data_IF_739034460300
#
_entry.id   IF_739034460300
#
_cell.length_a   1.000
_cell.length_b   1.000
_cell.length_c   1.000
_cell.angle_alpha   90.00
_cell.angle_beta   90.00
_cell.angle_gamma   90.00
#
_symmetry.space_group_name_H-M   'P 1'
#
loop_
_entity.id
_entity.type
_entity.pdbx_description
1 polymer ?
#
# COMPACT_ATOMS: atom_id res chain seq x y z
N UNK A 1 2.14 -21.47 11.86
CA UNK A 1 1.71 -20.18 11.07
C UNK A 1 0.53 -19.96 11.24
N UNK A 2 0.34 -18.75 10.82
CA UNK A 2 -1.24 -19.02 10.38
C UNK A 2 -2.40 -19.43 9.59
N UNK A 3 -1.50 -19.83 8.67
CA UNK A 3 -1.66 -21.45 7.56
C UNK A 3 -1.69 -22.26 8.21
N UNK A 4 -1.39 -23.17 9.39
CA UNK A 4 -1.92 -24.09 10.12
C UNK A 4 -3.34 -23.86 11.09
N UNK A 5 -3.05 -22.67 11.54
CA UNK A 5 -4.71 -22.43 11.95
C UNK A 5 -6.17 -22.37 11.02
N UNK A 6 -5.50 -22.09 9.90
CA UNK A 6 -6.81 -22.19 8.91
C UNK A 6 -7.23 -23.34 8.49
N UNK A 7 -6.37 -24.51 7.86
CA UNK A 7 -6.53 -25.17 7.80
C UNK A 7 -7.04 -26.53 9.23
N UNK A 8 -6.55 -26.05 10.46
CA UNK A 8 -6.86 -27.31 11.45
C UNK A 8 -8.59 -26.55 11.58
N UNK A 9 -9.07 -25.19 11.42
CA UNK A 9 -10.22 -24.74 11.85
C UNK A 9 -11.43 -25.24 10.61
N UNK A 10 -10.94 -25.48 9.34
CA UNK A 10 -11.71 -25.97 8.01
C UNK A 10 -12.04 -27.50 8.56
N UNK A 11 -10.65 -28.14 9.01
CA UNK A 11 -11.08 -29.50 9.77
C UNK A 11 -11.56 -29.71 10.63
N UNK A 12 -11.70 -28.72 11.66
CA UNK A 12 -12.69 -29.11 12.71
C UNK A 12 -14.11 -28.93 12.76
N UNK A 13 -14.58 -27.78 10.92
CA UNK A 13 -15.40 -27.56 11.00
C UNK A 13 -16.23 -28.24 9.67
N UNK A 14 -15.57 -28.64 8.73
CA UNK A 14 -15.76 -29.51 7.43
C UNK A 14 -15.27 -31.42 7.33
N UNK A 15 -14.13 -31.66 8.34
CA UNK A 15 -13.77 -32.57 8.22
C UNK A 15 -11.84 -32.65 7.33
N UNK A 16 -12.00 -33.76 7.42
CA UNK A 16 -10.78 -34.04 7.05
C UNK A 16 -10.41 -33.94 5.58
N UNK A 17 -11.24 -33.55 4.59
CA UNK A 17 -11.18 -33.44 3.11
C UNK A 17 -11.00 -32.26 2.75
N UNK A 18 -9.74 -31.90 2.11
CA UNK A 18 -9.64 -30.49 1.98
C UNK A 18 -9.98 -30.19 0.50
N UNK A 19 -11.00 -31.42 -0.27
CA UNK A 19 -10.98 -30.78 -1.59
C UNK A 19 -11.76 -29.42 -1.81
N UNK A 20 -12.33 -29.41 -1.30
CA UNK A 20 -13.45 -28.13 -0.81
C UNK A 20 -12.94 -27.09 -0.05
N UNK A 21 -11.58 -26.84 0.27
CA UNK A 21 -11.03 -25.49 0.75
C UNK A 21 -11.02 -24.26 0.42
N UNK A 22 -10.94 -24.48 -1.05
CA UNK A 22 -11.26 -23.47 -1.51
C UNK A 22 -12.46 -22.47 -1.72
N UNK A 23 -13.87 -23.29 -1.42
CA UNK A 23 -14.97 -23.04 -1.49
C UNK A 23 -15.41 -21.91 -0.19
N UNK A 24 -14.69 -22.39 1.03
CA UNK A 24 -14.87 -21.92 2.38
C UNK A 24 -14.01 -20.84 2.73
N UNK A 25 -12.72 -20.88 1.66
CA UNK A 25 -11.26 -20.03 2.45
C UNK A 25 -11.07 -19.32 1.05
N UNK A 26 -10.84 -18.02 1.23
CA UNK A 26 -10.17 -16.40 0.57
C UNK A 26 -8.84 -16.31 1.03
N UNK A 27 -7.82 -16.05 1.15
CA UNK A 27 -6.64 -15.29 1.39
C UNK A 27 -5.85 -14.33 0.21
N UNK A 28 -6.16 -12.94 1.06
CA UNK A 28 -5.73 -11.83 0.21
C UNK A 28 -4.31 -11.84 0.86
N UNK A 29 -3.40 -12.30 -0.25
CA UNK A 29 -1.70 -11.62 -0.50
C UNK A 29 -2.31 -10.07 -0.35
N UNK A 30 -1.71 -9.40 1.02
CA UNK A 30 -1.74 -7.82 0.58
C UNK A 30 -0.21 -7.33 0.17
N UNK A 31 0.12 -7.20 -0.86
CA UNK A 31 1.56 -6.97 -1.70
C UNK A 31 2.24 -8.18 -1.31
N UNK A 32 3.75 -8.42 -1.16
CA UNK A 32 4.33 -9.38 -1.46
C UNK A 32 4.69 -9.87 -0.35
N UNK A 33 4.58 -9.32 1.02
CA UNK A 33 5.35 -9.66 2.26
C UNK A 33 4.46 -10.60 2.68
N UNK A 34 3.10 -11.39 2.46
CA UNK A 34 2.73 -13.16 2.84
C UNK A 34 3.33 -13.44 1.89
N UNK A 35 3.68 -13.70 0.50
CA UNK A 35 3.29 -14.40 -0.52
C UNK A 35 3.85 -15.82 0.38
N UNK A 36 4.87 -16.24 0.74
CA UNK A 36 5.29 -17.17 1.15
C UNK A 36 3.94 -18.33 1.86
N UNK A 37 3.13 -17.52 2.11
CA UNK A 37 1.38 -18.31 2.13
C UNK A 37 1.07 -19.45 1.32
N UNK A 38 1.77 -19.02 -0.08
CA UNK A 38 1.02 -19.70 -1.19
C UNK A 38 2.35 -21.15 -1.31
N UNK A 39 3.38 -21.39 -1.24
CA UNK A 39 4.09 -22.36 -0.59
C UNK A 39 4.02 -23.03 0.06
N UNK A 40 3.57 -22.41 1.25
CA UNK A 40 3.33 -22.82 2.35
C UNK A 40 2.24 -23.99 2.74
N UNK A 41 1.04 -23.18 1.97
CA UNK A 41 -0.12 -24.09 2.02
C UNK A 41 -0.14 -25.17 1.34
N UNK A 42 0.83 -25.33 -0.33
CA UNK A 42 1.42 -26.36 -1.33
C UNK A 42 1.82 -27.56 0.25
N UNK A 43 3.13 -26.44 0.48
CA UNK A 43 3.54 -27.89 2.17
C UNK A 43 2.97 -28.68 2.63
N UNK A 44 1.65 -27.62 3.53
CA UNK A 44 0.80 -28.43 4.28
C UNK A 44 -0.31 -29.89 2.99
N UNK A 45 -0.57 -29.21 2.41
CA UNK A 45 -1.20 -29.96 1.30
C UNK A 45 -0.67 -31.05 0.81
N UNK A 46 0.72 -30.96 0.55
CA UNK A 46 1.84 -32.22 0.03
C UNK A 46 2.16 -32.88 1.14
N UNK A 47 2.39 -32.59 2.25
CA UNK A 47 2.96 -33.13 3.40
C UNK A 47 2.59 -33.72 4.42
N UNK A 48 1.38 -32.67 5.07
CA UNK A 48 0.86 -32.95 6.07
C UNK A 48 -0.25 -34.24 5.67
N UNK A 49 -1.04 -33.94 4.24
CA UNK A 49 -2.17 -34.26 4.05
C UNK A 49 -1.80 -35.63 2.70
N UNK A 50 -1.04 -35.24 2.51
CA UNK A 50 -0.43 -36.07 1.52
C UNK A 50 -1.21 -36.24 0.05
N UNK A 51 -1.79 -34.89 -0.19
CA UNK A 51 -2.22 -34.73 -1.54
C UNK A 51 -1.17 -35.19 -2.53
N UNK A 52 -1.44 -35.58 -4.27
CA UNK A 52 -0.89 -35.46 -5.60
C UNK A 52 -0.64 -33.45 -5.67
N UNK A 53 0.54 -33.40 -6.27
CA UNK A 53 0.60 -31.68 -6.64
C UNK A 53 -0.39 -31.31 -7.32
N UNK A 54 -0.92 -31.60 -8.52
CA UNK A 54 -2.20 -31.35 -8.82
C UNK A 54 -3.24 -30.62 -8.21
N UNK A 55 -4.07 -31.79 -7.88
CA UNK A 55 -5.24 -31.42 -6.48
C UNK A 55 -4.91 -30.17 -5.39
N UNK A 56 -3.27 -30.33 -5.39
CA UNK A 56 -2.74 -29.77 -4.07
C UNK A 56 -2.93 -27.71 -4.91
N UNK A 57 -2.03 -28.20 -6.09
CA UNK A 57 -2.11 -26.63 -6.90
C UNK A 57 -3.65 -25.82 -7.52
N UNK A 58 -4.69 -26.95 -7.86
CA UNK A 58 -5.90 -25.96 -7.90
C UNK A 58 -6.46 -25.87 -6.30
N UNK A 59 -6.17 -26.26 -5.55
CA UNK A 59 -6.81 -25.67 -4.16
C UNK A 59 -6.29 -24.48 -4.14
N UNK A 60 -4.68 -24.34 -3.96
CA UNK A 60 -4.50 -23.46 -4.03
C UNK A 60 -4.32 -21.81 -4.94
N UNK A 61 -4.40 -22.29 -5.90
CA UNK A 61 -4.70 -21.37 -7.29
C UNK A 61 -6.59 -20.93 -7.19
N UNK A 62 -6.96 -21.56 -6.55
CA UNK A 62 -8.53 -21.23 -5.62
C UNK A 62 -9.04 -20.41 -4.74
N UNK A 63 -7.45 -20.47 -3.97
CA UNK A 63 -8.02 -19.74 -2.44
C UNK A 63 -6.86 -18.52 -2.81
N UNK A 64 -6.29 -18.05 -3.40
CA UNK A 64 -5.03 -16.83 -3.27
C UNK A 64 -5.65 -15.61 -4.00
N UNK A 65 -5.53 -14.99 -3.67
CA UNK A 65 -6.02 -13.48 -4.44
C UNK A 65 -4.74 -12.68 -4.21
N UNK A 66 -4.46 -11.86 -5.04
CA UNK A 66 -3.20 -10.76 -5.00
C UNK A 66 -3.51 -9.41 -5.23
N UNK A 67 -2.76 -8.18 -4.12
CA UNK A 67 -3.40 -7.04 -4.30
C UNK A 67 -1.39 -6.36 -4.53
N UNK A 68 -1.47 -5.63 -5.37
CA UNK A 68 -0.42 -5.04 -5.58
C UNK A 68 -0.81 -3.58 -5.20
N UNK A 69 0.71 -3.61 -4.66
CA UNK A 69 0.63 -1.84 -4.16
C UNK A 69 1.52 -1.18 -4.83
N UNK A 70 2.49 -1.40 -5.61
CA UNK A 70 3.20 -0.52 -6.46
C UNK A 70 3.20 -1.31 -7.62
N UNK A 71 4.04 0.18 -8.04
CA UNK A 71 4.53 0.31 -9.78
C UNK A 71 6.21 0.12 -9.60
N UNK A 72 6.26 0.08 -8.86
CA UNK A 72 8.15 0.88 -9.13
C UNK A 72 9.07 -0.98 -8.94
N UNK A 73 9.84 -1.29 -10.24
CA UNK A 73 10.15 -2.45 -10.12
C UNK A 73 11.17 -2.84 -9.43
N UNK A 74 11.84 -1.67 -8.39
CA UNK A 74 12.82 -1.63 -7.12
C UNK A 74 12.71 -1.99 -5.98
N UNK A 75 10.88 -2.17 -5.94
CA UNK A 75 9.88 -2.43 -4.60
C UNK A 75 9.66 -3.16 -4.83
N UNK A 76 9.43 -4.55 -6.21
CA UNK A 76 9.25 -5.54 -5.97
C UNK A 76 10.26 -6.96 -5.27
N UNK A 77 9.52 -7.73 -4.22
CA UNK A 77 10.50 -8.36 -3.63
C UNK A 77 11.30 -9.18 -4.33
N UNK A 78 12.50 -9.17 -3.98
CA UNK A 78 13.53 -10.29 -4.62
C UNK A 78 13.73 -10.76 -3.40
N UNK A 79 14.60 -12.75 -3.27
CA UNK A 79 15.34 -12.90 -2.36
C UNK A 79 15.78 -13.96 -3.01
N UNK A 80 17.79 -13.88 -2.45
CA UNK A 80 18.71 -14.91 -2.88
C UNK A 80 18.04 -16.53 -2.43
N UNK A 81 18.42 -17.04 -3.36
CA UNK A 81 17.58 -18.66 -3.40
C UNK A 81 18.40 -19.13 -2.19
N UNK A 82 19.93 -18.94 -2.15
CA UNK A 82 20.70 -19.81 -0.86
C UNK A 82 19.83 -19.06 0.47
N UNK A 83 19.33 -17.97 0.84
CA UNK A 83 18.37 -17.95 2.19
C UNK A 83 17.65 -18.69 2.15
N UNK A 84 16.76 -18.56 0.91
CA UNK A 84 15.47 -20.08 1.44
C UNK A 84 16.31 -21.65 1.38
N UNK A 85 17.32 -21.76 0.77
CA UNK A 85 17.52 -22.90 0.97
C UNK A 85 18.28 -23.07 2.43
N UNK A 86 19.18 -22.66 2.73
CA UNK A 86 19.09 -22.47 4.25
C UNK A 86 18.33 -22.81 5.31
N UNK A 87 17.54 -21.62 5.29
CA UNK A 87 16.37 -21.40 6.29
C UNK A 87 14.86 -21.98 6.06
N UNK A 88 14.48 -22.17 4.79
CA UNK A 88 12.94 -22.63 4.36
C UNK A 88 13.41 -24.04 3.07
N UNK A 89 14.72 -24.98 3.77
CA UNK A 89 14.79 -26.24 2.40
C UNK A 89 13.73 -26.95 1.70
N UNK A 90 12.38 -26.95 2.31
CA UNK A 90 11.28 -27.61 1.82
C UNK A 90 10.38 -26.58 0.63
N UNK A 91 10.24 -25.08 1.59
CA UNK A 91 10.04 -24.46 0.59
C UNK A 91 10.66 -23.82 -0.41
N UNK A 92 11.59 -24.03 -0.48
CA UNK A 92 12.85 -24.03 -1.44
C UNK A 92 12.39 -24.69 -2.57
N UNK A 93 12.24 -25.68 -2.41
CA UNK A 93 11.86 -26.94 -3.48
C UNK A 93 10.87 -27.01 -4.03
N UNK A 94 9.77 -26.87 -3.45
CA UNK A 94 8.76 -26.09 -3.68
C UNK A 94 8.36 -24.63 -4.63
N UNK A 95 9.05 -24.14 -4.62
CA UNK A 95 9.28 -22.99 -5.12
C UNK A 95 9.43 -23.06 -6.40
N UNK A 96 11.35 -24.08 -6.73
CA UNK A 96 11.40 -24.48 -7.71
C UNK A 96 11.01 -25.38 -8.35
N UNK A 97 9.87 -26.09 -8.34
CA UNK A 97 8.64 -27.01 -8.56
C UNK A 97 7.42 -26.50 -9.46
N UNK A 98 7.27 -24.97 -8.64
CA UNK A 98 6.12 -23.81 -9.10
C UNK A 98 6.91 -23.24 -10.31
N UNK A 99 8.21 -23.16 -10.63
CA UNK A 99 8.64 -22.40 -11.22
C UNK A 99 9.20 -23.57 -12.81
N UNK A 100 9.66 -24.24 -12.35
CA UNK A 100 10.05 -25.81 -13.73
C UNK A 100 8.52 -25.63 -14.02
N UNK A 101 7.18 -26.02 -13.44
CA UNK A 101 5.65 -25.89 -13.71
C UNK A 101 5.18 -24.90 -14.39
N UNK A 102 5.41 -23.85 -13.94
CA UNK A 102 5.29 -22.32 -15.10
C UNK A 102 6.25 -22.40 -16.36
N UNK A 103 7.21 -22.74 -16.13
CA UNK A 103 8.27 -22.43 -17.48
C UNK A 103 7.42 -23.42 -18.41
N UNK A 104 7.17 -25.01 -18.32
CA UNK A 104 6.25 -25.80 -18.80
C UNK A 104 4.91 -25.18 -19.55
N UNK A 105 4.19 -24.85 -18.78
CA UNK A 105 2.75 -24.11 -18.92
C UNK A 105 3.23 -22.99 -20.05
N UNK A 106 3.61 -22.08 -19.86
CA UNK A 106 4.33 -21.38 -20.99
C UNK A 106 4.35 -21.54 -21.90
N UNK A 107 5.99 -22.45 -22.11
CA UNK A 107 6.37 -23.04 -23.49
C UNK A 107 5.12 -23.54 -23.73
N UNK A 108 4.30 -24.37 -23.54
CA UNK A 108 2.85 -24.90 -24.09
C UNK A 108 1.99 -23.88 -24.33
N UNK A 109 1.91 -22.56 -23.95
CA UNK A 109 1.58 -21.61 -24.57
C UNK A 109 2.54 -20.66 -25.99
N UNK A 110 3.49 -21.17 -26.28
CA UNK A 110 4.14 -20.52 -27.54
C UNK A 110 4.35 -19.38 -26.78
N UNK A 111 4.89 -19.20 -26.00
CA UNK A 111 5.81 -18.01 -25.34
C UNK A 111 7.28 -18.40 -25.69
N UNK A 112 7.94 -17.64 -26.04
CA UNK A 112 9.77 -17.28 -26.42
C UNK A 112 10.28 -17.02 -24.93
N UNK A 113 11.42 -17.42 -25.22
CA UNK A 113 12.04 -17.99 -24.16
C UNK A 113 12.74 -17.01 -23.07
N UNK A 114 12.85 -15.63 -23.95
CA UNK A 114 13.08 -14.58 -23.07
C UNK A 114 11.53 -13.68 -22.17
N UNK A 115 10.83 -14.02 -22.57
CA UNK A 115 9.55 -13.61 -22.23
C UNK A 115 9.15 -14.69 -20.86
N UNK A 116 9.11 -15.89 -20.96
CA UNK A 116 9.23 -16.89 -19.94
C UNK A 116 10.20 -16.83 -18.77
N UNK A 117 11.27 -16.18 -19.12
CA UNK A 117 12.73 -15.90 -17.94
C UNK A 117 12.37 -14.40 -17.41
N UNK A 118 11.64 -13.77 -18.52
CA UNK A 118 11.26 -12.40 -17.42
C UNK A 118 10.07 -12.59 -16.80
N UNK A 119 8.84 -13.78 -16.93
CA UNK A 119 8.23 -13.99 -16.37
C UNK A 119 8.26 -15.11 -14.86
N UNK A 120 9.29 -15.76 -15.02
CA UNK A 120 9.81 -16.91 -14.29
C UNK A 120 9.66 -16.51 -12.61
N UNK A 121 9.15 -17.56 -11.76
CA UNK A 121 8.81 -17.11 -10.54
C UNK A 121 10.39 -17.07 -9.91
N UNK A 122 11.56 -18.42 -10.68
CA UNK A 122 12.79 -18.00 -10.22
C UNK A 122 13.67 -17.72 -11.35
N UNK A 123 14.57 -16.68 -11.34
CA UNK A 123 15.48 -16.33 -12.23
C UNK A 123 16.80 -15.27 -11.68
N UNK A 124 17.55 -15.81 -11.52
CA UNK A 124 19.19 -15.25 -11.61
C UNK A 124 19.31 -15.61 -10.14
N UNK A 125 18.90 -16.19 -10.26
CA UNK A 125 19.43 -17.22 -8.34
C UNK A 125 18.14 -16.31 -7.71
N UNK A 126 17.47 -15.90 -7.95
CA UNK A 126 16.35 -14.92 -7.07
C UNK A 126 15.33 -15.43 -7.16
N UNK A 127 14.30 -15.71 -5.85
CA UNK A 127 13.22 -16.03 -5.76
C UNK A 127 12.00 -14.49 -5.85
N UNK A 128 11.24 -14.44 -6.82
CA UNK A 128 10.64 -13.02 -6.84
C UNK A 128 9.33 -13.36 -6.35
N UNK A 129 8.84 -12.68 -5.96
CA UNK A 129 7.27 -12.76 -4.71
C UNK A 129 6.32 -12.69 -5.47
N UNK A 130 6.06 -11.63 -6.16
CA UNK A 130 5.16 -10.91 -7.18
C UNK A 130 5.08 -12.10 -8.23
N UNK A 131 5.97 -12.53 -8.82
CA UNK A 131 5.73 -13.41 -9.92
C UNK A 131 5.22 -14.55 -9.56
N UNK A 132 5.66 -15.35 -8.17
CA UNK A 132 4.66 -16.40 -7.61
C UNK A 132 2.98 -15.95 -7.54
N UNK A 133 2.93 -14.95 -7.00
CA UNK A 133 1.75 -14.55 -6.53
C UNK A 133 0.65 -14.23 -7.76
N UNK A 134 1.03 -13.86 -8.83
CA UNK A 134 0.38 -13.43 -9.91
C UNK A 134 0.34 -15.12 -10.54
N UNK A 135 1.09 -16.12 -10.59
CA UNK A 135 1.17 -17.14 -10.85
C UNK A 135 -0.20 -18.12 -10.26
N UNK A 136 -0.10 -17.95 -8.83
CA UNK A 136 -0.86 -19.16 -7.82
C UNK A 136 -2.13 -17.64 -7.89
N UNK A 137 -2.97 -16.98 -8.40
CA UNK A 137 -3.74 -15.62 -7.73
C UNK A 137 -4.73 -16.18 -8.63
N UNK A 138 -6.06 -16.35 -8.40
CA UNK A 138 -6.94 -16.30 -9.20
C UNK A 138 -7.55 -15.15 -9.27
N UNK A 139 -7.11 -14.17 -8.86
CA UNK A 139 -7.31 -12.89 -8.92
C UNK A 139 -6.67 -11.79 -8.25
N UNK A 140 -6.21 -10.95 -8.91
CA UNK A 140 -5.16 -9.65 -8.94
C UNK A 140 -5.66 -8.07 -9.26
N UNK A 141 -5.67 -7.38 -8.22
CA UNK A 141 -6.00 -6.24 -8.34
C UNK A 141 -5.37 -5.25 -8.00
N UNK A 142 -5.20 -4.08 -8.68
CA UNK A 142 -4.73 -3.15 -8.03
C UNK A 142 -5.21 -1.97 -7.35
N UNK A 143 -5.16 -0.91 -6.03
CA UNK A 143 -5.73 0.19 -5.21
C UNK A 143 -6.07 1.25 -5.51
N UNK A 144 -6.37 1.61 -7.07
CA UNK A 144 -6.68 2.75 -7.17
C UNK A 144 -7.20 2.68 -9.10
N UNK A 145 -8.08 2.96 -9.27
CA UNK A 145 -8.38 2.94 -11.10
C UNK A 145 -6.86 3.20 -12.23
N UNK A 146 -6.24 4.22 -11.52
CA UNK A 146 -4.88 4.73 -12.61
C UNK A 146 -4.00 3.57 -12.44
N UNK A 147 -3.89 2.90 -10.89
CA UNK A 147 -2.82 2.23 -10.46
C UNK A 147 -3.06 0.97 -11.44
N UNK A 148 -3.81 0.61 -11.28
CA UNK A 148 -4.12 -0.91 -11.82
C UNK A 148 -4.33 -0.85 -13.67
N UNK A 149 -4.72 0.60 -13.84
CA UNK A 149 -4.53 0.51 -15.63
C UNK A 149 -2.96 0.82 -16.07
N UNK A 150 -2.18 1.03 -15.17
CA UNK A 150 -0.44 1.19 -15.63
C UNK A 150 0.09 -0.08 -14.95
N UNK A 151 -0.45 -1.38 -13.95
CA UNK A 151 -0.06 -2.91 -13.56
C UNK A 151 -0.39 -3.27 -14.80
N UNK A 152 -1.68 -3.30 -15.73
CA UNK A 152 -1.79 -3.95 -16.82
C UNK A 152 -1.06 -3.27 -17.96
N UNK A 153 -1.15 -2.21 -18.09
CA UNK A 153 -0.09 -1.46 -19.46
C UNK A 153 1.63 -1.82 -19.28
N UNK A 154 1.98 -1.69 -17.68
CA UNK A 154 3.47 -1.72 -17.82
C UNK A 154 3.97 -2.56 -16.86
N UNK A 155 3.61 -2.30 -15.14
CA UNK A 155 4.35 -3.63 -13.99
C UNK A 155 4.04 -4.93 -14.80
N UNK A 156 3.17 -5.30 -14.74
CA UNK A 156 2.02 -6.85 -14.83
C UNK A 156 1.71 -7.27 -16.77
N UNK A 157 2.51 -6.29 -17.58
CA UNK A 157 2.06 -6.40 -18.61
C UNK A 157 1.42 -7.74 -19.63
N UNK A 158 2.67 -8.73 -19.31
CA UNK A 158 2.66 -9.76 -19.81
C UNK A 158 1.98 -10.75 -19.02
N UNK A 159 1.53 -10.65 -17.56
CA UNK A 159 0.45 -11.43 -17.07
C UNK A 159 -0.99 -11.16 -17.32
N UNK A 160 -1.26 -9.78 -17.62
CA UNK A 160 -2.48 -9.12 -18.38
C UNK A 160 -2.86 -9.76 -19.68
N UNK A 161 -1.90 -10.19 -20.45
CA UNK A 161 -1.96 -10.43 -21.67
C UNK A 161 -2.25 -12.04 -22.17
N UNK A 162 -1.48 -12.70 -20.99
CA UNK A 162 -2.24 -14.20 -20.67
C UNK A 162 -3.32 -14.26 -19.60
N UNK A 163 -3.75 -13.76 -18.65
CA UNK A 163 -4.67 -13.85 -17.98
C UNK A 163 -5.19 -12.42 -17.52
N UNK A 164 -6.34 -12.15 -18.43
CA UNK A 164 -6.71 -10.46 -18.24
C UNK A 164 -7.85 -10.67 -17.21
N UNK A 165 -8.92 -11.81 -17.41
CA UNK A 165 -9.81 -11.77 -16.41
C UNK A 165 -9.34 -12.27 -15.07
N UNK A 166 -8.30 -12.27 -14.55
CA UNK A 166 -8.22 -12.11 -13.23
C UNK A 166 -7.71 -10.62 -12.72
N UNK A 167 -7.56 -9.92 -13.99
CA UNK A 167 -7.10 -8.18 -13.10
C UNK A 167 -8.53 -7.60 -13.21
N UNK A 168 -8.38 -6.92 -11.76
CA UNK A 168 -9.38 -6.32 -11.58
C UNK A 168 -8.91 -5.03 -10.54
N UNK A 169 -9.98 -3.70 -10.56
CA UNK A 169 -9.50 -2.75 -9.63
C UNK A 169 -10.18 -2.96 -8.39
N UNK A 170 -9.64 -2.87 -6.96
CA UNK A 170 -9.80 -2.32 -6.06
C UNK A 170 -9.62 -1.03 -5.41
N UNK A 171 -10.10 0.33 -5.67
CA UNK A 171 -9.60 1.71 -4.77
C UNK A 171 -9.79 1.38 -3.61
N UNK A 172 -8.72 1.69 -2.82
CA UNK A 172 -8.52 1.86 -1.62
C UNK A 172 -9.42 2.80 -0.91
N UNK A 173 -10.55 2.32 0.39
CA UNK A 173 -11.28 3.21 0.81
C UNK A 173 -11.03 4.11 2.32
N UNK A 174 -12.16 4.90 2.71
CA UNK A 174 -11.52 5.94 3.78
C UNK A 174 -12.66 5.34 4.58
N UNK A 175 -12.51 5.34 6.08
CA UNK A 175 -13.38 4.90 7.19
C UNK A 175 -13.87 6.10 7.53
N UNK A 176 -15.30 7.13 7.00
CA UNK A 176 -15.78 8.34 7.54
C UNK A 176 -15.37 8.34 9.38
N UNK A 177 -15.94 7.40 9.50
CA UNK A 177 -16.08 7.51 11.63
C UNK A 177 -14.83 7.60 11.68
N UNK A 178 -13.63 7.41 11.47
CA UNK A 178 -12.20 7.53 12.03
C UNK A 178 -12.04 8.80 11.67
N UNK A 179 -11.70 9.00 10.40
CA UNK A 179 -11.05 9.73 10.07
C UNK A 179 -11.88 11.14 9.13
N UNK A 180 -13.30 11.07 9.56
CA UNK A 180 -13.84 12.27 9.32
C UNK A 180 -14.44 12.53 10.59
N UNK A 181 -15.40 11.66 11.38
CA UNK A 181 -16.39 11.90 12.23
C UNK A 181 -15.20 12.14 13.27
N UNK A 182 -14.52 10.99 13.80
CA UNK A 182 -13.77 10.75 15.16
C UNK A 182 -13.16 12.28 15.07
N UNK A 183 -11.68 12.43 14.06
CA UNK A 183 -10.99 13.02 14.03
C UNK A 183 -10.78 14.42 13.87
N UNK A 184 -12.13 14.97 13.49
CA UNK A 184 -12.62 16.45 13.11
C UNK A 184 -14.60 16.41 13.23
N UNK A 185 -14.20 16.57 14.98
CA UNK A 185 -15.90 16.80 15.34
C UNK A 185 -16.48 17.94 15.03
N UNK A 186 -15.83 19.36 14.81
CA UNK A 186 -16.79 20.41 14.42
C UNK A 186 -17.08 20.14 12.63
N UNK A 187 -15.97 20.00 11.95
CA UNK A 187 -16.81 19.96 10.27
C UNK A 187 -17.61 18.75 10.21
N UNK A 188 -17.54 17.53 11.82
CA UNK A 188 -18.96 16.22 11.69
C UNK A 188 -20.20 17.08 11.74
N UNK A 189 -20.30 17.84 12.59
CA UNK A 189 -21.44 18.92 13.39
C UNK A 189 -21.93 19.59 11.86
N UNK A 190 -20.96 20.27 11.51
CA UNK A 190 -21.32 20.96 10.47
C UNK A 190 -21.82 20.48 8.91
N UNK A 191 -21.37 18.76 8.54
CA UNK A 191 -21.83 18.00 7.80
C UNK A 191 -23.42 17.14 8.12
N UNK A 192 -23.47 17.39 9.68
CA UNK A 192 -24.93 16.37 9.86
C UNK A 192 -26.03 17.70 9.51
N UNK A 193 -25.39 18.83 10.43
CA UNK A 193 -26.39 20.26 9.64
C UNK A 193 -26.52 20.44 8.55
N UNK A 194 -25.51 20.54 7.49
CA UNK A 194 -26.01 20.44 6.20
C UNK A 194 -26.64 19.65 5.77
N UNK A 195 -26.73 18.77 5.90
CA UNK A 195 -27.35 17.21 5.49
C UNK A 195 -28.64 16.88 6.02
N UNK A 196 -28.59 17.29 6.99
CA UNK A 196 -30.11 16.66 8.10
C UNK A 196 -29.72 15.66 8.77
N UNK A 197 -29.07 15.24 8.64
CA UNK A 197 -28.58 13.76 9.25
C UNK A 197 -27.02 13.07 9.49
N UNK A 198 -26.75 11.79 9.86
CA UNK A 198 -25.56 11.39 9.85
C UNK A 198 -25.68 10.52 9.34
N UNK A 199 -26.31 10.26 8.08
CA UNK A 199 -26.08 9.15 7.26
C UNK A 199 -24.52 8.84 6.95
N UNK A 200 -24.19 10.43 6.20
CA UNK A 200 -22.98 10.16 5.35
C UNK A 200 -21.64 9.41 6.35
N UNK A 201 -21.87 9.08 7.83
CA UNK A 201 -21.03 8.52 8.76
C UNK A 201 -20.78 7.48 8.23
N UNK A 202 -21.85 6.36 7.71
CA UNK A 202 -22.04 5.33 7.39
C UNK A 202 -21.55 4.79 5.85
N UNK A 203 -22.02 6.35 4.96
CA UNK A 203 -22.14 5.99 3.42
C UNK A 203 -21.63 7.22 2.88
N UNK A 204 -20.23 7.78 2.37
CA UNK A 204 -19.77 9.13 2.54
C UNK A 204 -20.66 9.76 0.71
N UNK A 205 -21.21 8.66 -0.02
CA UNK A 205 -22.04 9.24 -1.21
C UNK A 205 -23.37 9.73 -1.09
N UNK A 206 -23.63 9.86 0.02
CA UNK A 206 -24.86 10.97 0.25
C UNK A 206 -24.27 12.18 0.29
N UNK A 207 -23.23 12.65 0.98
CA UNK A 207 -22.54 13.94 0.90
C UNK A 207 -22.78 14.51 -0.89
N UNK A 208 -22.71 13.51 -1.31
CA UNK A 208 -22.56 13.82 -3.38
C UNK A 208 -23.86 14.63 -3.52
N UNK A 209 -24.98 14.73 -3.03
CA UNK A 209 -26.29 15.10 -3.12
C UNK A 209 -26.51 16.51 -2.66
N UNK A 210 -25.47 17.07 -1.80
CA UNK A 210 -25.63 18.09 -1.19
C UNK A 210 -24.29 19.38 -1.40
N UNK A 211 -23.74 18.87 -3.07
CA UNK A 211 -22.86 19.66 -3.73
C UNK A 211 -23.05 20.88 -3.87
N UNK A 212 -24.38 20.76 -4.38
CA UNK A 212 -25.05 21.87 -5.02
C UNK A 212 -25.95 23.12 -4.29
N UNK A 213 -26.33 22.78 -2.78
CA UNK A 213 -26.40 23.50 -1.76
C UNK A 213 -25.39 23.81 -0.95
N UNK A 214 -23.65 24.14 -1.05
CA UNK A 214 -23.10 24.27 -0.68
C UNK A 214 -23.39 25.74 -1.09
N UNK A 215 -23.14 26.92 -0.27
CA UNK A 215 -23.28 28.06 -0.37
C UNK A 215 -22.01 28.78 -0.23
N UNK A 216 -21.66 30.25 -0.36
CA UNK A 216 -20.61 30.85 0.51
C UNK A 216 -20.14 31.18 2.43
N UNK A 217 -21.64 30.87 3.10
CA UNK A 217 -21.92 30.47 4.48
C UNK A 217 -21.52 29.65 4.77
N UNK A 218 -21.44 28.32 4.39
CA UNK A 218 -20.62 26.97 4.39
C UNK A 218 -19.50 27.20 4.30
N UNK A 219 -18.93 27.88 3.02
CA UNK A 219 -17.87 28.13 2.78
C UNK A 219 -16.97 28.51 3.93
N UNK A 220 -17.76 29.49 4.58
CA UNK A 220 -16.93 30.54 5.45
C UNK A 220 -17.09 29.95 6.99
N UNK A 221 -17.40 28.67 7.15
CA UNK A 221 -17.95 28.15 8.39
C UNK A 221 -16.33 27.00 8.37
N UNK A 222 -16.04 26.56 7.18
CA UNK A 222 -15.22 25.57 6.97
C UNK A 222 -13.88 26.49 7.25
N UNK A 223 -14.33 27.30 6.91
CA UNK A 223 -12.75 28.36 7.30
C UNK A 223 -12.31 28.43 8.58
N UNK A 224 -13.35 28.88 9.50
CA UNK A 224 -13.52 28.63 10.47
C UNK A 224 -13.30 27.68 11.37
N UNK A 225 -13.71 26.84 11.01
CA UNK A 225 -13.78 25.19 11.54
C UNK A 225 -11.69 24.79 11.40
N UNK A 226 -11.41 25.17 10.15
CA UNK A 226 -10.13 25.19 9.97
C UNK A 226 -9.27 26.25 10.58
N UNK A 227 -9.55 27.19 10.67
CA UNK A 227 -8.91 27.56 11.48
C UNK A 227 -8.98 27.28 12.99
N UNK A 228 -10.00 27.16 13.52
CA UNK A 228 -10.08 26.65 14.77
C UNK A 228 -9.24 25.55 15.14
N UNK A 229 -8.97 24.34 14.14
CA UNK A 229 -8.14 23.28 14.63
C UNK A 229 -7.03 23.96 14.60
N UNK A 230 -6.48 24.68 13.59
CA UNK A 230 -5.19 25.31 13.50
C UNK A 230 -4.59 25.89 14.78
N UNK A 231 -5.32 26.42 15.03
CA UNK A 231 -5.08 26.72 16.64
C UNK A 231 -5.13 26.46 17.89
N UNK A 232 -6.17 25.06 18.29
CA UNK A 232 -5.90 23.77 18.83
C UNK A 232 -4.27 23.57 18.45
N UNK A 233 -3.74 22.63 17.38
CA UNK A 233 -2.82 22.44 16.96
C UNK A 233 -1.23 23.40 17.49
N UNK A 234 -1.58 24.15 17.25
CA UNK A 234 -0.54 25.83 17.57
C UNK A 234 -0.53 25.47 19.15
N UNK A 235 -1.75 25.98 19.46
CA UNK A 235 -1.78 25.72 21.25
C UNK A 235 -0.86 24.30 21.77
N UNK A 236 -1.13 23.11 21.40
CA UNK A 236 -0.78 22.01 21.76
C UNK A 236 1.20 21.75 21.29
N UNK A 237 1.37 22.68 19.95
CA UNK A 237 3.22 22.54 19.66
C UNK A 237 3.25 23.05 20.62
N UNK A 238 2.91 24.64 20.92
CA UNK A 238 3.80 25.32 21.86
C UNK A 238 3.76 24.39 22.86
N UNK A 239 3.44 23.75 23.64
CA UNK A 239 3.10 23.59 24.95
C UNK A 239 4.03 22.09 25.18
N UNK A 240 4.14 21.69 24.26
CA UNK A 240 5.08 20.33 23.92
C UNK A 240 6.30 20.07 23.75
N UNK A 241 6.41 21.15 22.47
CA UNK A 241 7.61 21.68 21.89
C UNK A 241 8.73 22.96 21.93
N UNK A 242 7.73 23.52 23.01
CA UNK A 242 8.23 24.93 23.04
C UNK A 242 8.12 25.95 21.37
N UNK A 243 7.66 25.18 20.44
CA UNK A 243 7.54 26.22 19.10
C UNK A 243 5.96 26.85 19.11
N UNK A 244 6.16 27.96 18.61
CA UNK A 244 5.06 28.96 18.34
C UNK A 244 4.86 29.15 16.82
N UNK A 245 3.65 28.15 16.35
CA UNK A 245 3.09 28.25 14.68
C UNK A 245 2.24 29.17 14.89
N UNK A 246 2.09 30.11 13.54
CA UNK A 246 1.30 31.13 12.84
C UNK A 246 -0.25 30.09 12.52
N UNK A 247 -1.29 30.10 13.34
CA UNK A 247 -2.30 29.53 12.72
C UNK A 247 -2.86 29.92 11.31
N UNK A 248 -2.36 31.39 11.43
CA UNK A 248 -2.99 32.04 9.95
C UNK A 248 -2.11 31.26 8.68
N UNK A 249 -0.92 31.18 8.96
CA UNK A 249 -0.42 30.60 7.71
C UNK A 249 -0.36 29.00 7.31
N UNK A 250 -0.42 28.88 5.90
CA UNK A 250 -0.34 27.60 4.96
C UNK A 250 0.45 26.77 5.97
N UNK A 251 -0.56 25.23 6.48
CA UNK A 251 0.09 24.20 6.81
C UNK A 251 0.29 23.56 5.40
N UNK A 252 1.65 22.78 5.17
CA UNK A 252 2.06 22.61 4.50
C UNK A 252 3.05 21.09 5.15
N UNK A 253 1.97 20.02 4.99
CA UNK A 253 1.71 18.65 6.08
C UNK A 253 2.60 17.87 4.99
N UNK A 254 3.55 16.81 5.45
CA UNK A 254 3.75 15.72 4.95
C UNK A 254 4.09 14.82 5.40
N UNK A 255 3.21 14.68 5.95
CA UNK A 255 3.45 12.78 7.02
C UNK A 255 3.05 11.81 6.76
N UNK A 256 4.21 11.38 6.32
CA UNK A 256 4.29 9.68 6.03
C UNK A 256 5.99 9.01 6.05
N UNK A 257 6.03 8.03 6.10
CA UNK A 257 7.24 7.08 6.75
C UNK A 257 7.93 7.89 5.17
N UNK A 258 9.05 7.99 5.49
CA UNK A 258 10.42 8.39 4.70
C UNK A 258 11.24 7.76 3.67
N UNK A 259 10.41 7.79 2.85
CA UNK A 259 11.26 7.07 1.43
C UNK A 259 11.25 7.95 0.34
N UNK A 260 12.48 7.42 -0.93
CA UNK A 260 12.90 8.18 -1.94
C UNK A 260 11.45 8.46 -2.72
N UNK A 261 10.88 7.50 -3.28
CA UNK A 261 9.66 7.66 -3.84
C UNK A 261 8.59 8.39 -3.39
N UNK A 262 8.57 9.27 -2.13
CA UNK A 262 7.68 9.91 -1.63
C UNK A 262 8.25 11.01 -1.23
N UNK A 263 9.27 11.69 -1.96
CA UNK A 263 10.01 12.58 -2.83
C UNK A 263 10.23 13.88 -1.14
N UNK A 264 10.12 13.69 -0.13
CA UNK A 264 10.60 14.43 1.01
C UNK A 264 11.77 14.61 1.15
N UNK A 265 12.74 14.45 0.02
CA UNK A 265 13.99 15.81 -0.52
C UNK A 265 13.71 16.49 -1.25
N UNK A 266 12.51 16.41 -1.89
CA UNK A 266 12.27 17.38 -3.13
C UNK A 266 11.96 18.47 -2.31
N UNK A 267 10.72 17.92 -1.65
CA UNK A 267 9.79 19.04 -0.42
C UNK A 267 11.09 19.64 0.24
N UNK A 268 12.02 19.21 0.96
CA UNK A 268 13.38 20.26 1.54
C UNK A 268 13.99 21.08 0.64
N UNK A 269 14.30 20.79 -0.41
CA UNK A 269 15.09 21.54 -1.54
C UNK A 269 13.75 22.92 -2.15
N UNK A 270 12.43 22.79 -1.52
CA UNK A 270 11.84 23.42 -2.67
C UNK A 270 11.61 24.73 -1.22
N UNK A 271 11.60 23.99 0.17
CA UNK A 271 11.89 24.85 1.12
C UNK A 271 13.45 25.93 1.06
N UNK A 272 13.97 25.32 0.69
CA UNK A 272 15.54 25.97 0.55
C UNK A 272 15.27 27.06 -0.48
N UNK A 273 14.78 26.84 -1.61
CA UNK A 273 14.06 27.62 -2.95
C UNK A 273 13.49 28.97 -2.70
N UNK A 274 12.30 28.69 -1.61
CA UNK A 274 11.36 29.91 -0.84
C UNK A 274 12.28 30.72 -0.08
N UNK A 275 13.07 29.59 0.48
CA UNK A 275 14.20 30.85 1.76
C UNK A 275 15.20 31.75 1.14
N UNK A 276 15.64 31.23 -0.13
CA UNK A 276 16.65 31.40 -1.08
C UNK A 276 16.14 32.76 -1.67
N UNK A 277 14.91 32.83 -2.10
CA UNK A 277 14.06 33.93 -2.82
C UNK A 277 13.67 34.54 -2.02
N UNK A 278 13.02 34.66 -0.81
CA UNK A 278 12.81 35.34 0.20
C UNK A 278 13.84 36.29 0.95
N UNK A 279 15.26 35.47 1.27
CA UNK A 279 16.44 35.84 1.34
C UNK A 279 17.07 37.33 -0.08
N UNK A 280 17.00 37.09 -1.18
CA UNK A 280 17.41 37.66 -2.10
C UNK A 280 16.33 38.94 -2.19
N UNK A 281 15.25 38.20 -2.21
CA UNK A 281 14.08 39.67 -2.30
C UNK A 281 12.68 39.80 -1.48
N UNK A 282 13.49 40.59 -0.42
CA UNK A 282 12.52 40.54 0.94
C UNK A 282 10.89 41.08 0.56
N UNK A 283 10.75 41.31 -0.29
CA UNK A 283 9.47 42.03 -1.06
C UNK A 283 8.99 40.89 -1.99
N UNK A 284 9.21 39.79 -1.90
CA UNK A 284 8.57 39.14 -2.93
C UNK A 284 7.21 38.19 -2.44
N UNK A 285 6.44 38.47 -2.81
CA UNK A 285 4.84 38.06 -2.47
C UNK A 285 5.14 36.69 -2.45
N UNK A 286 4.97 36.08 -1.28
CA UNK A 286 4.79 34.46 -0.96
C UNK A 286 3.82 34.14 0.21
N UNK A 287 3.11 33.74 0.75
CA UNK A 287 1.90 33.75 1.79
C UNK A 287 2.60 32.73 2.47
N UNK A 288 2.85 33.38 4.24
CA UNK A 288 3.00 32.46 5.13
C UNK A 288 2.99 31.19 4.78
N UNK A 289 3.88 29.92 5.37
CA UNK A 289 3.76 28.72 5.65
C UNK A 289 4.80 28.16 6.92
N UNK A 290 4.07 26.81 7.31
CA UNK A 290 4.35 26.34 8.26
C UNK A 290 4.57 24.80 7.76
N UNK A 291 6.08 24.70 7.68
CA UNK A 291 6.03 23.09 7.18
C UNK A 291 6.14 21.95 8.21
N UNK A 292 5.15 20.60 7.82
CA UNK A 292 5.30 19.81 8.91
C UNK A 292 5.81 18.86 8.47
N UNK A 293 6.52 18.20 9.10
CA UNK A 293 7.29 16.33 9.00
C UNK A 293 6.97 15.34 9.93
N UNK A 294 6.20 14.53 9.25
CA UNK A 294 6.14 13.60 10.50
C UNK A 294 6.71 12.23 9.67
N UNK A 295 7.62 11.40 9.91
CA UNK A 295 8.41 10.69 9.03
C UNK A 295 9.50 9.37 10.49
N UNK A 296 9.63 8.29 10.01
CA UNK A 296 10.72 7.38 10.54
C UNK A 296 10.98 6.70 9.11
N UNK A 297 12.37 6.50 9.46
CA UNK A 297 12.89 5.14 8.67
C UNK A 297 13.14 3.98 9.22
N UNK A 298 13.51 3.28 8.25
CA UNK A 298 13.80 1.39 8.95
C UNK A 298 15.26 1.77 9.17
N UNK A 299 15.69 1.04 10.36
CA UNK A 299 17.03 0.92 10.95
C UNK A 299 18.35 1.35 9.64
N UNK A 300 18.41 0.24 8.67
CA UNK A 300 18.94 -0.03 7.83
C UNK A 300 19.46 0.62 6.69
N UNK A 301 18.27 1.83 6.76
CA UNK A 301 17.83 2.74 5.34
C UNK A 301 18.82 3.57 5.22
N UNK A 302 20.28 4.29 5.37
CA UNK A 302 20.89 5.21 5.49
C UNK A 302 20.32 6.11 4.72
N UNK A 303 20.06 6.33 3.85
CA UNK A 303 19.60 7.45 2.35
C UNK A 303 18.50 8.07 3.37
N UNK A 304 17.24 7.19 3.54
CA UNK A 304 16.58 7.76 4.29
C UNK A 304 17.04 8.15 5.47
N UNK A 305 17.55 8.17 6.56
CA UNK A 305 17.91 8.66 7.70
C UNK A 305 18.85 10.15 7.39
N UNK A 306 19.43 9.79 6.01
CA UNK A 306 20.29 11.05 5.67
C UNK A 306 19.12 12.30 5.21
N UNK A 307 18.56 11.44 4.74
CA UNK A 307 17.21 12.84 4.43
C UNK A 307 16.26 13.44 5.60
N UNK A 308 16.27 12.89 6.86
CA UNK A 308 16.00 13.13 7.78
C UNK A 308 17.05 14.04 8.49
N UNK A 309 18.19 14.03 8.70
CA UNK A 309 19.44 14.85 9.06
C UNK A 309 18.85 15.75 8.18
N UNK A 310 19.23 15.72 6.79
CA UNK A 310 18.70 16.96 5.59
C UNK A 310 17.82 18.18 6.13
N UNK A 311 16.62 17.76 6.77
CA UNK A 311 15.11 18.19 7.01
C UNK A 311 15.34 18.92 7.97
N UNK A 312 15.97 18.37 9.17
CA UNK A 312 16.53 19.33 10.55
C UNK A 312 17.31 20.28 9.97
N UNK A 313 18.40 20.22 9.53
CA UNK A 313 19.38 21.26 9.31
C UNK A 313 18.61 22.02 8.17
N UNK A 314 18.25 21.99 7.04
CA UNK A 314 17.19 22.71 6.89
C UNK A 314 16.10 23.84 7.53
N UNK A 315 15.17 23.03 8.60
CA UNK A 315 14.35 23.81 9.46
C UNK A 315 15.25 24.31 10.46
N UNK A 316 16.71 24.20 10.99
CA UNK A 316 17.33 25.28 11.30
C UNK A 316 18.02 26.64 10.94
N UNK A 317 18.47 26.34 9.21
CA UNK A 317 18.54 27.27 8.97
C UNK A 317 17.55 28.50 8.54
N UNK A 318 16.30 27.62 8.48
CA UNK A 318 15.01 28.93 7.93
C UNK A 318 14.32 29.38 9.78
N UNK A 319 14.43 28.59 10.24
CA UNK A 319 14.10 28.83 12.17
C UNK A 319 14.93 29.76 12.53
N UNK A 320 16.47 29.91 12.52
CA UNK A 320 17.21 31.07 12.66
C UNK A 320 17.28 31.99 12.28
#
# INVERSE_FOLDING_TARGET
SEMCIRDSNYIEHHGQDLTDFAKYNSIQVNDTHPVLSIPELMRILLDDHGMGWEQAWQIVTHTFAYTNHTVLAEALEKWEMQIFDRLFPRICEIVREIDRRFREDMNKRGLDSSTIEYMAPVSGNQVRMAWIACYASYSINGVAALHTEIIKRETLKEWYAIWPQRFNNKTNGVTPRRWLNQCNPRLAALLTEVTGSDAWVKDLAVLADYTDSVDDSVYDRINEIKHANKADFAAWVAEREGVEIDPDAIFDVQIKRLHEYKRQLLNAFYILDLYFRIKDDPTVDVPKRVFIFGAKAAPGYLRAKAIIKFINEVARLVNN
#
